data_IF_100025252555
#
_entry.id   IF_100025252555
#
_cell.length_a   1.000
_cell.length_b   1.000
_cell.length_c   1.000
_cell.angle_alpha   90.00
_cell.angle_beta   90.00
_cell.angle_gamma   90.00
#
_symmetry.space_group_name_H-M   'P 1'
#
loop_
_entity.id
_entity.type
_entity.pdbx_description
1 polymer ?
#
# COMPACT_ATOMS: atom_id res chain seq x y z
N UNK A 1 40.10 16.03 30.04
CA UNK A 1 38.64 15.45 30.32
C UNK A 1 37.61 16.37 29.49
N UNK A 2 37.84 16.10 27.90
CA UNK A 2 37.67 15.26 27.05
C UNK A 2 35.95 15.68 26.53
N UNK A 3 35.30 15.61 25.26
CA UNK A 3 36.09 15.48 24.44
C UNK A 3 35.07 16.57 23.37
N UNK A 4 35.91 17.50 22.66
CA UNK A 4 34.88 18.01 21.26
C UNK A 4 33.95 16.44 20.62
N UNK A 5 33.36 17.38 19.74
CA UNK A 5 32.57 16.76 18.36
C UNK A 5 31.68 15.99 18.55
N UNK A 6 30.56 16.22 17.65
CA UNK A 6 30.22 15.90 16.63
C UNK A 6 28.54 16.40 15.96
N UNK A 7 28.69 17.28 15.54
CA UNK A 7 27.43 18.38 15.01
C UNK A 7 26.76 18.04 13.71
N UNK A 8 26.34 16.66 13.53
CA UNK A 8 26.21 15.94 11.92
C UNK A 8 25.11 14.73 12.38
N UNK A 9 24.21 15.05 13.14
CA UNK A 9 23.17 13.94 12.96
C UNK A 9 21.66 14.55 12.94
N UNK A 10 21.58 15.44 12.62
CA UNK A 10 19.94 16.24 12.58
C UNK A 10 18.88 16.06 12.02
N UNK A 11 19.92 15.65 10.67
CA UNK A 11 18.98 15.62 9.31
C UNK A 11 18.85 13.82 8.69
N UNK A 12 19.36 12.96 9.64
CA UNK A 12 18.29 11.21 9.48
C UNK A 12 17.35 11.59 10.56
N UNK A 13 17.45 12.04 11.63
CA UNK A 13 16.38 11.75 12.65
C UNK A 13 14.44 12.65 12.21
N UNK A 14 15.16 13.54 11.57
CA UNK A 14 13.84 14.37 10.82
C UNK A 14 13.10 13.70 10.13
N UNK A 15 13.82 12.86 8.86
CA UNK A 15 12.81 12.39 8.24
C UNK A 15 12.50 11.28 8.77
N UNK A 16 12.82 10.11 9.40
CA UNK A 16 12.31 9.35 9.84
C UNK A 16 11.01 10.03 10.93
N UNK A 17 10.90 10.94 11.93
CA UNK A 17 10.41 11.61 12.36
C UNK A 17 9.04 11.58 11.48
N UNK A 18 9.27 12.49 10.50
CA UNK A 18 7.90 12.70 9.16
C UNK A 18 7.35 11.84 8.55
N UNK A 19 8.29 10.30 8.52
CA UNK A 19 7.88 9.33 7.85
C UNK A 19 6.74 8.64 9.19
N UNK A 20 7.41 8.40 10.27
CA UNK A 20 6.48 8.23 10.95
C UNK A 20 5.65 8.91 11.50
N UNK A 21 5.84 10.04 12.06
CA UNK A 21 3.94 11.34 11.89
C UNK A 21 3.14 10.99 10.57
N UNK A 22 3.66 10.56 9.58
CA UNK A 22 3.08 10.35 8.09
C UNK A 22 2.18 9.16 8.36
N UNK A 23 2.92 8.12 8.86
CA UNK A 23 2.32 6.75 9.22
C UNK A 23 0.71 6.66 10.17
N UNK A 24 1.28 7.46 11.39
CA UNK A 24 0.24 7.44 11.99
C UNK A 24 -0.80 8.10 12.07
N UNK A 25 -0.79 9.58 10.70
CA UNK A 25 -2.18 9.92 10.26
C UNK A 25 -2.66 9.31 9.38
N UNK A 26 -2.03 8.02 8.25
CA UNK A 26 -2.59 7.41 7.76
C UNK A 26 -3.47 6.38 8.59
N UNK A 27 -3.16 5.87 9.56
CA UNK A 27 -3.68 4.69 10.43
C UNK A 27 -4.60 5.32 11.37
N UNK A 28 -5.05 6.36 11.42
CA UNK A 28 -5.72 7.37 12.32
C UNK A 28 -7.13 7.87 11.40
N UNK A 29 -6.89 7.85 9.74
CA UNK A 29 -7.57 8.50 8.83
C UNK A 29 -8.15 6.82 8.48
N UNK A 30 -7.81 5.34 8.52
CA UNK A 30 -8.21 4.04 8.41
C UNK A 30 -9.28 4.22 9.43
N UNK A 31 -8.90 4.35 10.74
CA UNK A 31 -9.96 4.51 11.92
C UNK A 31 -10.71 5.30 11.88
N UNK A 32 -10.78 6.31 11.53
CA UNK A 32 -11.79 7.21 11.61
C UNK A 32 -12.79 6.63 10.26
N UNK A 33 -12.14 6.33 8.70
CA UNK A 33 -13.24 5.69 7.99
C UNK A 33 -13.81 4.49 8.74
N UNK A 34 -12.84 3.70 9.48
CA UNK A 34 -13.91 2.47 10.10
C UNK A 34 -15.15 2.58 10.66
N UNK A 35 -14.71 3.58 11.39
CA UNK A 35 -15.88 4.18 12.52
C UNK A 35 -16.93 5.03 11.78
N UNK A 36 -16.66 5.95 10.71
CA UNK A 36 -17.75 6.34 9.49
C UNK A 36 -18.44 5.57 8.95
N UNK A 37 -18.04 4.21 8.64
CA UNK A 37 -18.84 3.17 8.01
C UNK A 37 -19.85 2.66 8.91
N UNK A 38 -19.05 2.00 10.16
CA UNK A 38 -20.15 1.80 11.39
C UNK A 38 -20.85 2.73 12.33
N UNK A 39 -20.85 3.99 12.29
CA UNK A 39 -21.33 5.10 12.83
C UNK A 39 -22.85 4.87 12.11
N UNK A 40 -23.52 5.23 12.64
CA UNK A 40 -25.26 5.45 12.45
C UNK A 40 -25.72 6.73 13.07
N UNK A 41 -24.81 7.31 13.78
CA UNK A 41 -24.79 8.39 14.66
C UNK A 41 -24.77 9.64 13.84
N UNK A 42 -26.12 10.43 13.72
CA UNK A 42 -25.95 11.93 12.32
C UNK A 42 -24.96 12.87 12.68
N UNK A 43 -25.28 13.44 14.00
CA UNK A 43 -24.26 13.94 14.91
C UNK A 43 -22.66 13.17 15.44
N UNK A 44 -22.37 12.80 15.42
CA UNK A 44 -21.18 12.10 15.82
C UNK A 44 -20.27 13.04 16.06
N UNK A 45 -19.85 12.94 17.44
CA UNK A 45 -18.49 13.80 18.33
C UNK A 45 -17.21 13.49 17.95
N UNK A 46 -17.29 12.37 16.95
CA UNK A 46 -15.81 11.72 16.85
C UNK A 46 -15.20 12.37 15.92
N UNK A 47 -14.01 12.92 15.57
CA UNK A 47 -13.27 13.69 14.84
C UNK A 47 -13.31 13.38 13.29
N UNK A 48 -13.59 13.69 12.22
CA UNK A 48 -13.70 13.52 11.07
C UNK A 48 -14.98 12.44 11.02
N UNK A 49 -15.68 11.99 11.64
CA UNK A 49 -16.71 10.93 11.11
C UNK A 49 -17.54 11.65 10.41
N UNK A 50 -18.27 12.71 10.20
CA UNK A 50 -18.76 13.74 9.39
C UNK A 50 -18.25 13.72 7.88
N UNK A 51 -17.28 14.15 7.70
CA UNK A 51 -16.38 14.55 7.10
C UNK A 51 -16.06 12.83 6.03
N UNK A 52 -15.80 12.07 7.06
CA UNK A 52 -15.59 10.64 6.09
C UNK A 52 -16.82 9.96 5.39
N UNK A 53 -18.08 10.37 6.44
CA UNK A 53 -19.41 9.59 6.12
C UNK A 53 -19.95 10.16 4.83
N UNK A 54 -19.90 11.65 4.74
CA UNK A 54 -19.89 12.47 3.27
C UNK A 54 -18.86 11.93 1.82
N UNK A 55 -17.50 11.61 2.33
CA UNK A 55 -16.51 10.96 1.34
C UNK A 55 -16.68 9.74 1.20
N UNK A 56 -17.43 8.92 1.79
CA UNK A 56 -17.81 7.64 1.67
C UNK A 56 -19.23 7.13 0.79
N UNK A 57 -20.22 8.03 0.88
CA UNK A 57 -21.05 8.34 0.04
C UNK A 57 -21.13 8.82 -1.19
N UNK A 58 -20.11 10.02 -1.02
CA UNK A 58 -19.44 10.32 -2.71
C UNK A 58 -19.30 9.33 -3.59
N UNK A 59 -17.70 8.66 -2.87
CA UNK A 59 -17.45 7.23 -3.84
C UNK A 59 -18.36 6.33 -4.25
N UNK A 60 -19.55 6.54 -3.39
CA UNK A 60 -20.10 5.44 -3.90
C UNK A 60 -21.36 5.77 -5.34
N UNK A 61 -21.40 6.84 -4.76
CA UNK A 61 -22.19 7.73 -6.14
C UNK A 61 -21.30 8.27 -6.86
N UNK A 62 -20.56 8.46 -6.82
CA UNK A 62 -19.79 9.22 -8.03
C UNK A 62 -19.36 8.10 -9.07
N UNK A 63 -20.03 9.00 -10.78
CA UNK A 63 -19.97 8.94 -12.11
C UNK A 63 -19.01 8.92 -12.54
N UNK A 64 -17.71 9.62 -12.34
CA UNK A 64 -16.29 9.58 -12.60
C UNK A 64 -15.81 8.33 -13.53
N UNK A 65 -15.96 7.99 -14.43
CA UNK A 65 -15.23 7.11 -14.52
C UNK A 65 -13.80 6.42 -15.02
N UNK A 66 -12.76 7.73 -14.87
CA UNK A 66 -11.55 7.33 -14.68
C UNK A 66 -11.10 7.63 -13.68
N UNK A 67 -11.65 7.17 -12.31
CA UNK A 67 -11.05 7.33 -11.01
C UNK A 67 -10.19 8.78 -11.00
N UNK A 68 -10.54 9.94 -11.60
CA UNK A 68 -9.90 10.88 -11.45
C UNK A 68 -10.26 11.82 -10.14
N UNK A 69 -11.33 11.97 -9.74
CA UNK A 69 -11.80 12.31 -8.72
C UNK A 69 -10.98 12.00 -7.57
N UNK A 70 -10.41 13.19 -6.76
CA UNK A 70 -9.56 13.16 -5.70
C UNK A 70 -9.93 12.64 -4.66
N UNK A 71 -11.34 12.77 -3.88
CA UNK A 71 -12.35 12.45 -3.00
C UNK A 71 -11.84 11.03 -3.45
N UNK A 72 -12.66 10.12 -4.51
CA UNK A 72 -12.36 8.81 -4.57
C UNK A 72 -10.78 8.28 -4.36
N UNK A 73 -10.13 8.82 -5.13
CA UNK A 73 -8.89 8.29 -4.98
C UNK A 73 -7.95 8.13 -3.41
N UNK A 74 -8.40 9.19 -2.66
CA UNK A 74 -8.02 9.09 -1.22
C UNK A 74 -8.64 8.02 0.01
N UNK A 75 -10.21 8.04 -0.33
CA UNK A 75 -10.59 6.60 -0.30
C UNK A 75 -10.24 5.24 -0.61
N UNK A 76 -9.94 5.09 -1.59
CA UNK A 76 -9.34 3.77 -2.12
C UNK A 76 -7.79 3.88 -1.63
N UNK A 77 -6.82 4.61 -1.76
CA UNK A 77 -5.89 4.63 -1.05
C UNK A 77 -5.63 4.51 0.20
N UNK A 78 -7.01 4.60 1.43
CA UNK A 78 -7.01 4.64 2.61
C UNK A 78 -7.19 3.00 2.51
N UNK A 79 -8.30 2.77 1.80
CA UNK A 79 -8.73 1.07 1.74
C UNK A 79 -8.05 -0.09 1.39
N UNK A 80 -6.94 0.64 0.50
CA UNK A 80 -5.65 -0.11 -0.01
C UNK A 80 -5.16 -0.64 1.32
N UNK A 81 -4.45 0.55 1.89
CA UNK A 81 -3.86 0.74 3.27
C UNK A 81 -4.33 -0.41 4.35
N UNK A 82 -5.58 -0.60 4.71
CA UNK A 82 -6.56 -1.42 4.88
C UNK A 82 -6.62 -2.98 4.69
N UNK A 83 -6.59 -2.71 3.11
CA UNK A 83 -6.46 -4.50 2.26
C UNK A 83 -5.29 -5.36 2.70
N UNK A 84 -3.99 -4.23 2.34
CA UNK A 84 -3.09 -5.18 2.96
C UNK A 84 -2.71 -5.84 3.99
N UNK A 85 -3.39 -5.12 5.07
CA UNK A 85 -3.61 -5.57 6.65
C UNK A 85 -4.64 -6.50 6.93
N UNK A 86 -6.40 -6.68 6.26
CA UNK A 86 -7.16 -7.35 6.44
C UNK A 86 -7.46 -8.75 5.79
N UNK A 87 -7.31 -9.23 6.90
CA UNK A 87 -7.91 -10.96 6.63
C UNK A 87 -9.20 -11.63 6.89
N UNK A 88 -9.70 -10.64 7.33
CA UNK A 88 -11.71 -10.82 7.14
C UNK A 88 -11.66 -10.92 5.91
N UNK A 89 -12.61 -12.13 5.62
CA UNK A 89 -13.45 -12.56 4.22
C UNK A 89 -14.37 -12.17 4.38
N UNK A 90 -15.41 -11.40 4.93
CA UNK A 90 -16.77 -10.88 5.18
C UNK A 90 -16.27 -9.54 5.52
N UNK A 91 -14.86 -8.77 4.95
CA UNK A 91 -15.08 -7.32 5.09
C UNK A 91 -16.19 -6.06 4.31
N UNK A 92 -16.52 -5.75 5.32
CA UNK A 92 -18.00 -4.86 4.80
C UNK A 92 -17.23 -3.27 4.18
N UNK A 93 -15.84 -3.20 4.43
CA UNK A 93 -15.20 -1.92 3.79
C UNK A 93 -15.68 -1.89 2.48
N UNK A 94 -15.97 -0.92 2.12
CA UNK A 94 -16.17 -0.52 0.34
C UNK A 94 -14.71 -0.82 -0.22
N UNK A 95 -14.80 -1.41 -1.18
CA UNK A 95 -13.40 -1.17 -1.94
C UNK A 95 -12.31 -2.84 -1.33
N UNK A 96 -12.84 -3.00 -0.38
CA UNK A 96 -11.71 -3.83 0.39
C UNK A 96 -11.03 -5.21 -0.31
N UNK A 97 -12.27 -5.84 -0.83
CA UNK A 97 -12.13 -7.05 -1.58
C UNK A 97 -11.85 -7.17 -3.22
N UNK A 98 -12.46 -5.59 -3.54
CA UNK A 98 -11.77 -5.79 -5.11
C UNK A 98 -10.22 -5.38 -4.72
N UNK A 99 -9.98 -4.51 -4.25
CA UNK A 99 -8.28 -4.05 -3.83
C UNK A 99 -7.31 -5.27 -3.12
N UNK A 100 -8.02 -6.01 -2.46
CA UNK A 100 -7.29 -7.83 -1.93
C UNK A 100 -7.00 -8.26 -3.17
N UNK A 101 -8.07 -8.92 -3.86
CA UNK A 101 -7.75 -9.47 -5.34
C UNK A 101 -6.72 -8.67 -5.98
N UNK A 102 -7.03 -7.29 -6.12
CA UNK A 102 -5.85 -6.64 -7.01
C UNK A 102 -3.98 -6.79 -6.18
N UNK A 103 -4.47 -6.95 -5.55
CA UNK A 103 -3.06 -7.38 -4.35
C UNK A 103 -2.58 -8.47 -4.29
N UNK A 104 -3.55 -9.27 -4.60
CA UNK A 104 -3.29 -10.80 -4.76
C UNK A 104 -2.75 -11.25 -6.20
N UNK A 105 -3.22 -10.57 -7.19
CA UNK A 105 -3.05 -10.41 -8.32
C UNK A 105 -1.67 -10.24 -9.24
N UNK A 106 -1.43 -9.10 -8.38
CA UNK A 106 0.19 -8.03 -8.67
C UNK A 106 0.95 -8.72 -7.84
N UNK A 107 1.26 -9.98 -6.68
CA UNK A 107 1.77 -10.67 -5.97
C UNK A 107 2.19 -11.79 -7.00
N UNK A 108 1.38 -12.39 -7.92
CA UNK A 108 1.37 -13.46 -8.20
C UNK A 108 2.09 -13.55 -10.09
N UNK A 109 1.79 -12.53 -10.29
CA UNK A 109 2.16 -11.82 -11.02
C UNK A 109 3.67 -11.90 -11.26
N UNK A 110 4.35 -10.81 -10.27
CA UNK A 110 5.68 -10.49 -9.58
C UNK A 110 6.47 -12.13 -9.47
N UNK A 111 5.96 -12.74 -8.50
CA UNK A 111 6.83 -14.00 -8.32
C UNK A 111 6.56 -14.97 -9.71
N UNK A 112 5.78 -14.67 -10.73
CA UNK A 112 5.97 -15.22 -11.97
C UNK A 112 7.08 -15.21 -13.18
N UNK A 113 7.46 -13.62 -12.67
CA UNK A 113 8.16 -12.81 -13.75
C UNK A 113 9.32 -13.14 -13.16
N UNK A 114 9.62 -13.32 -11.72
CA UNK A 114 10.71 -13.93 -11.20
C UNK A 114 11.13 -14.78 -11.75
N UNK A 115 10.57 -15.77 -11.35
CA UNK A 115 10.28 -17.91 -11.68
C UNK A 115 10.99 -17.66 -13.03
N UNK A 116 10.26 -16.91 -14.42
CA UNK A 116 10.71 -17.00 -15.46
C UNK A 116 12.37 -16.29 -15.91
N UNK A 117 12.26 -15.51 -15.00
CA UNK A 117 13.69 -14.34 -15.09
C UNK A 117 14.83 -15.71 -14.42
N UNK A 118 14.48 -16.09 -13.71
CA UNK A 118 15.48 -17.29 -12.50
C UNK A 118 15.96 -18.59 -14.07
N UNK A 119 14.26 -18.78 -14.49
CA UNK A 119 15.01 -20.10 -15.59
C UNK A 119 15.53 -19.89 -17.05
N UNK A 120 15.18 -18.33 -17.31
CA UNK A 120 16.23 -17.68 -18.54
C UNK A 120 17.36 -17.86 -18.15
N UNK A 121 17.75 -17.16 -16.75
CA UNK A 121 19.50 -17.43 -16.59
C UNK A 121 19.53 -18.56 -16.21
N UNK A 122 19.16 -20.00 -15.90
CA UNK A 122 19.70 -21.35 -16.19
C UNK A 122 19.95 -21.39 -16.84
N UNK A 123 19.07 -21.36 -17.89
CA UNK A 123 19.46 -21.83 -19.61
C UNK A 123 20.82 -21.46 -20.18
N UNK A 124 20.60 -19.66 -20.10
CA UNK A 124 21.51 -19.41 -20.43
C UNK A 124 22.82 -19.90 -20.39
N UNK A 125 23.45 -19.87 -18.46
CA UNK A 125 24.33 -20.58 -17.73
C UNK A 125 24.87 -22.11 -18.75
N UNK A 126 24.04 -22.59 -18.91
CA UNK A 126 23.59 -23.93 -19.51
C UNK A 126 24.04 -24.17 -20.66
N UNK A 127 23.81 -23.04 -21.61
CA UNK A 127 24.44 -22.64 -22.69
C UNK A 127 25.96 -22.35 -23.33
N UNK A 128 26.08 -21.62 -22.14
CA UNK A 128 27.26 -21.15 -21.77
C UNK A 128 28.37 -22.08 -21.71
N UNK A 129 27.85 -23.11 -20.57
CA UNK A 129 28.90 -24.27 -20.27
C UNK A 129 29.18 -25.26 -21.39
N UNK A 130 27.76 -25.62 -22.26
CA UNK A 130 28.07 -26.31 -23.48
C UNK A 130 28.96 -25.51 -24.40
N UNK A 131 28.84 -23.77 -24.52
CA UNK A 131 29.85 -23.67 -25.69
C UNK A 131 30.84 -23.77 -25.02
N UNK A 132 31.88 -23.53 -23.80
CA UNK A 132 33.38 -23.58 -23.86
C UNK A 132 33.56 -25.18 -23.70
N UNK A 133 32.85 -25.73 -23.24
CA UNK A 133 32.98 -27.44 -23.49
C UNK A 133 33.14 -27.67 -24.85
N UNK A 134 32.68 -27.72 -25.77
CA UNK A 134 32.95 -27.72 -27.25
C UNK A 134 34.15 -26.79 -28.03
N UNK A 135 34.62 -25.67 -27.35
CA UNK A 135 35.69 -24.96 -27.61
C UNK A 135 36.81 -25.44 -27.04
N UNK A 136 36.63 -26.08 -26.22
CA UNK A 136 38.39 -27.12 -25.62
C UNK A 136 38.40 -28.18 -25.74
N UNK A 137 37.67 -28.87 -26.98
CA UNK A 137 37.92 -29.98 -27.84
C UNK A 137 38.72 -29.26 -29.31
#
# INVERSE_FOLDING_TARGET
>A
QDNEQNSLNSNNKSLTNAQFQRQKTIQFCIDTLLHALNCCIVNCIYRGCLCYKRIIQHAKDCKEKNRQCYKCKQVIFLCWHHAKSCLNQNCQVPFCMNLKSIIEIDRATSLQTDRLLIEAIIKQEETNIRQTQIQDK
#
